data_IF_715700657272
#
_entry.id   IF_715700657272
#
_cell.length_a   1.000
_cell.length_b   1.000
_cell.length_c   1.000
_cell.angle_alpha   90.00
_cell.angle_beta   90.00
_cell.angle_gamma   90.00
#
_symmetry.space_group_name_H-M   'P 1'
#
loop_
_entity.id
_entity.type
_entity.pdbx_description
1 polymer ?
#
# COMPACT_ATOMS: atom_id res chain seq x y z
N UNK A 1 -5.52 1.74 -1.53
CA UNK A 1 -5.32 2.81 -2.23
C UNK A 1 -3.69 3.01 -2.64
N UNK A 2 -2.86 3.28 -1.46
CA UNK A 2 -1.85 3.97 -1.64
C UNK A 2 -0.89 2.57 -1.92
N UNK A 3 -1.33 1.11 -1.88
CA UNK A 3 -0.62 0.44 -2.70
C UNK A 3 -0.66 0.18 -4.54
N UNK A 4 -1.41 0.46 -4.67
CA UNK A 4 -1.75 0.82 -6.28
C UNK A 4 -1.05 1.97 -6.67
N UNK A 5 -0.93 3.17 -5.80
CA UNK A 5 -0.49 4.18 -6.12
C UNK A 5 1.16 3.73 -6.30
N UNK A 6 1.51 3.67 -5.55
CA UNK A 6 3.03 2.95 -5.55
C UNK A 6 3.60 2.01 -6.34
N UNK A 7 2.53 0.77 -6.97
CA UNK A 7 2.60 0.37 -7.95
C UNK A 7 2.61 0.93 -9.46
N UNK A 8 1.77 1.85 -9.54
CA UNK A 8 1.60 2.55 -11.00
C UNK A 8 2.67 3.42 -10.78
N UNK A 9 3.26 4.17 -9.86
CA UNK A 9 4.43 4.54 -9.75
C UNK A 9 5.25 3.90 -10.64
N UNK A 10 5.86 3.02 -9.62
CA UNK A 10 6.83 1.47 -9.89
C UNK A 10 7.00 1.36 -11.33
N UNK A 11 5.81 0.97 -12.05
CA UNK A 11 5.34 0.26 -13.58
C UNK A 11 5.63 1.13 -14.79
N UNK A 12 4.58 2.16 -14.07
CA UNK A 12 4.33 3.14 -15.44
C UNK A 12 4.75 5.27 -15.53
N UNK A 13 5.11 4.96 -14.35
CA UNK A 13 5.30 6.37 -13.90
C UNK A 13 6.61 6.00 -14.24
N UNK A 14 7.47 5.34 -13.47
CA UNK A 14 9.10 5.28 -13.32
C UNK A 14 9.80 4.10 -14.35
N UNK A 15 8.76 2.70 -14.49
CA UNK A 15 9.37 2.32 -15.74
C UNK A 15 10.76 1.75 -15.15
N UNK A 16 10.89 1.00 -14.12
CA UNK A 16 12.34 1.09 -13.22
C UNK A 16 12.78 -0.18 -14.18
N UNK A 17 14.07 -0.32 -14.53
CA UNK A 17 14.96 -0.74 -15.24
C UNK A 17 15.99 -0.82 -14.77
N UNK A 18 16.52 -2.14 -14.23
CA UNK A 18 18.06 -2.37 -13.68
C UNK A 18 19.11 -2.99 -15.10
N UNK A 19 20.64 -2.27 -14.77
CA UNK A 19 21.14 -2.64 -16.33
C UNK A 19 22.05 -3.28 -15.66
N UNK A 20 21.67 -4.90 -15.08
CA UNK A 20 22.69 -5.86 -14.50
C UNK A 20 23.55 -6.55 -15.96
N UNK A 21 24.66 -7.04 -15.66
CA UNK A 21 25.67 -6.99 -14.83
C UNK A 21 26.19 -5.26 -14.03
N UNK A 22 25.70 -4.22 -15.04
CA UNK A 22 26.45 -3.05 -15.17
C UNK A 22 25.85 -2.70 -13.49
N UNK A 23 26.18 -2.04 -12.51
CA UNK A 23 25.55 -1.57 -11.36
C UNK A 23 24.63 -0.02 -11.67
N UNK A 24 23.96 -0.41 -12.52
CA UNK A 24 22.96 0.93 -12.57
C UNK A 24 21.37 1.18 -12.87
N UNK A 25 20.72 2.18 -13.05
CA UNK A 25 18.74 1.45 -13.05
C UNK A 25 18.64 2.77 -13.73
N UNK A 26 17.84 2.85 -14.62
CA UNK A 26 17.15 3.88 -15.63
C UNK A 26 15.94 3.58 -15.29
N UNK A 27 15.14 4.65 -15.98
CA UNK A 27 13.52 4.42 -16.14
C UNK A 27 13.53 4.95 -17.41
N UNK A 28 12.32 3.98 -17.75
CA UNK A 28 11.43 3.66 -19.33
C UNK A 28 10.05 4.66 -18.81
N UNK A 29 10.01 4.76 -18.45
CA UNK A 29 8.05 5.19 -17.74
C UNK A 29 8.31 7.03 -17.97
N UNK A 30 6.69 7.20 -17.97
CA UNK A 30 6.63 8.43 -18.22
C UNK A 30 7.25 10.00 -17.76
N UNK A 31 7.50 9.36 -16.50
CA UNK A 31 8.13 10.37 -15.61
C UNK A 31 9.85 10.40 -15.90
N UNK A 32 10.40 9.43 -16.35
CA UNK A 32 11.74 8.81 -16.21
C UNK A 32 12.62 10.47 -17.42
N UNK A 33 11.48 11.00 -18.71
CA UNK A 33 11.90 11.90 -19.36
C UNK A 33 12.35 13.28 -18.59
N UNK A 34 11.59 13.30 -17.11
CA UNK A 34 11.76 14.43 -16.16
C UNK A 34 12.60 14.75 -15.43
N UNK A 35 12.73 13.63 -14.56
CA UNK A 35 13.38 13.10 -13.67
C UNK A 35 14.10 12.02 -13.28
N UNK A 36 15.47 11.85 -12.50
CA UNK A 36 16.24 10.92 -12.66
C UNK A 36 15.85 9.75 -11.74
N UNK A 37 15.63 8.98 -12.04
CA UNK A 37 15.66 7.27 -11.48
C UNK A 37 15.79 7.11 -9.91
N UNK A 38 16.74 7.95 -9.83
CA UNK A 38 17.00 8.45 -8.19
C UNK A 38 16.02 9.28 -7.38
N UNK A 39 15.28 9.59 -8.03
CA UNK A 39 14.48 10.59 -7.42
C UNK A 39 13.10 10.26 -7.08
N UNK A 40 12.78 9.17 -8.58
CA UNK A 40 11.64 8.59 -8.98
C UNK A 40 11.60 7.12 -7.81
N UNK A 41 12.93 6.69 -7.82
CA UNK A 41 13.27 5.42 -6.40
C UNK A 41 12.32 6.23 -4.83
N UNK A 42 12.85 7.78 -4.75
CA UNK A 42 12.59 7.73 -3.29
C UNK A 42 11.15 8.49 -3.47
N UNK A 43 10.23 8.56 -4.44
CA UNK A 43 8.82 9.24 -4.08
C UNK A 43 8.17 7.55 -4.04
N UNK A 44 9.00 6.15 -4.64
CA UNK A 44 8.30 4.86 -4.22
C UNK A 44 8.68 4.25 -3.31
N UNK A 45 9.52 4.69 -2.68
CA UNK A 45 10.08 4.06 -1.48
C UNK A 45 9.01 4.92 -0.41
N UNK A 46 8.75 6.20 -0.20
CA UNK A 46 7.56 6.81 0.39
C UNK A 46 6.55 6.42 0.44
N UNK A 47 5.52 5.94 -0.83
CA UNK A 47 4.64 5.15 -1.17
C UNK A 47 4.34 4.25 -0.97
N UNK A 48 5.46 3.37 -1.02
CA UNK A 48 5.33 1.92 -0.39
C UNK A 48 5.53 2.22 1.02
N UNK A 49 6.09 3.04 1.65
CA UNK A 49 6.34 3.12 3.40
C UNK A 49 5.15 3.60 3.71
N UNK A 50 4.42 4.17 3.35
CA UNK A 50 2.72 4.68 3.68
C UNK A 50 2.00 3.59 3.79
N UNK A 51 2.30 2.56 2.56
CA UNK A 51 1.49 1.40 2.27
C UNK A 51 1.95 0.64 3.66
N UNK A 52 3.03 0.41 4.18
CA UNK A 52 3.31 -0.41 5.40
C UNK A 52 3.03 0.29 6.36
N UNK A 53 2.62 1.43 6.53
CA UNK A 53 2.26 2.13 7.51
C UNK A 53 1.01 1.76 7.49
N UNK A 54 -0.22 2.20 6.55
CA UNK A 54 -1.72 1.86 7.10
C UNK A 54 -2.04 0.29 7.39
N UNK A 55 -0.95 -0.38 6.92
CA UNK A 55 -1.51 -1.39 7.26
C UNK A 55 -1.38 -1.61 9.42
N UNK A 56 -0.14 -1.24 9.66
CA UNK A 56 -0.28 -1.31 10.94
C UNK A 56 -0.93 -0.42 11.86
N UNK A 57 -1.39 0.89 11.00
CA UNK A 57 -2.58 1.58 11.52
C UNK A 57 -3.38 0.63 12.23
N UNK A 58 -4.27 0.18 11.39
CA UNK A 58 -5.21 -0.35 10.99
C UNK A 58 -5.56 -1.63 12.38
N UNK A 59 -3.86 -2.64 12.41
CA UNK A 59 -3.89 -3.52 12.95
C UNK A 59 -3.76 -3.16 14.17
N UNK A 60 -3.19 -1.49 14.92
CA UNK A 60 -3.52 -1.23 16.24
C UNK A 60 -4.64 -0.85 16.45
N UNK A 61 -5.14 -0.29 15.80
CA UNK A 61 -6.45 0.34 15.94
C UNK A 61 -7.65 -0.51 16.17
N UNK A 62 -7.29 -2.03 15.36
CA UNK A 62 -8.01 -3.26 15.97
C UNK A 62 -7.83 -3.72 17.05
N UNK A 63 -6.75 -3.33 17.76
CA UNK A 63 -5.82 -3.81 19.32
C UNK A 63 -6.67 -3.20 19.76
N UNK A 64 -6.92 -1.67 19.41
CA UNK A 64 -7.53 -0.84 20.67
C UNK A 64 -9.07 -1.09 20.77
N UNK A 65 -9.55 -1.25 19.66
CA UNK A 65 -11.02 -0.99 19.57
C UNK A 65 -11.10 -2.64 20.41
N UNK A 66 -10.84 -3.60 21.18
CA UNK A 66 -10.62 -4.88 21.14
C UNK A 66 -9.90 -5.02 22.78
N UNK A 67 -9.32 -3.77 22.56
CA UNK A 67 -8.37 -4.18 24.33
C UNK A 67 -9.67 -3.75 25.66
N UNK A 68 -9.51 -4.94 26.40
CA UNK A 68 -10.02 -4.19 27.50
C UNK A 68 -8.96 -3.53 28.62
N UNK A 69 -10.57 -2.71 29.12
CA UNK A 69 -10.10 -1.57 29.95
C UNK A 69 -8.84 -1.76 31.42
N UNK A 70 -8.53 -2.77 31.40
CA UNK A 70 -7.49 -3.17 32.30
C UNK A 70 -6.66 -4.33 31.46
N UNK A 71 -6.11 -4.01 30.75
CA UNK A 71 -5.20 -4.67 29.81
C UNK A 71 -4.20 -3.99 29.83
N UNK A 72 -2.75 -4.55 29.79
CA UNK A 72 -1.50 -3.88 29.20
C UNK A 72 -1.62 -3.13 27.81
N UNK A 73 -2.76 -4.01 27.22
CA UNK A 73 -2.54 -3.05 25.70
C UNK A 73 -3.56 -2.05 25.58
N UNK A 74 -4.76 -1.77 26.42
CA UNK A 74 -5.06 -0.23 26.60
C UNK A 74 -4.45 0.77 27.07
N UNK A 75 -3.81 1.51 25.83
CA UNK A 75 -2.97 2.78 26.05
C UNK A 75 -3.69 3.51 26.28
N UNK A 76 -3.07 4.60 27.00
CA UNK A 76 -3.50 6.15 27.49
C UNK A 76 -3.38 6.86 25.99
N UNK A 77 -4.56 7.92 25.31
CA UNK A 77 -4.47 8.40 23.99
C UNK A 77 -3.01 8.97 23.96
N UNK A 78 -2.21 9.90 24.97
CA UNK A 78 -0.85 10.29 24.91
C UNK A 78 0.45 8.82 24.29
N UNK A 79 0.04 7.81 24.71
CA UNK A 79 1.31 6.87 25.04
C UNK A 79 0.77 6.43 23.00
N UNK A 80 -0.43 6.45 23.05
CA UNK A 80 -0.86 5.92 21.22
C UNK A 80 -0.48 6.90 20.20
N UNK A 81 -0.31 8.19 20.27
CA UNK A 81 0.46 8.87 19.37
C UNK A 81 1.59 9.37 19.47
N UNK A 82 2.50 9.30 20.67
CA UNK A 82 3.72 9.13 20.67
C UNK A 82 4.23 7.40 20.30
N UNK A 83 3.82 6.24 20.53
CA UNK A 83 4.01 5.25 19.99
C UNK A 83 3.48 5.07 18.20
N UNK A 84 2.27 5.96 17.63
CA UNK A 84 2.54 6.06 15.97
C UNK A 84 3.44 6.59 15.51
N UNK A 85 3.61 7.90 16.35
CA UNK A 85 4.37 9.23 15.78
C UNK A 85 5.91 8.15 15.60
N UNK A 86 6.35 7.56 16.64
CA UNK A 86 7.73 6.45 16.78
C UNK A 86 7.94 5.49 15.45
N UNK A 87 6.56 4.76 15.33
CA UNK A 87 6.56 3.66 14.33
C UNK A 87 6.34 4.16 13.09
N UNK A 88 6.07 5.93 12.79
CA UNK A 88 5.89 6.31 11.41
C UNK A 88 7.24 6.47 11.17
N UNK A 89 8.32 6.97 12.03
CA UNK A 89 9.67 7.36 12.03
C UNK A 89 10.07 5.81 11.65
N UNK A 90 10.22 4.99 12.12
CA UNK A 90 10.54 3.52 11.92
C UNK A 90 10.59 2.99 10.62
N UNK A 91 8.94 3.47 9.99
CA UNK A 91 8.92 2.80 8.70
C UNK A 91 8.99 3.83 7.62
N UNK A 92 8.98 4.68 7.67
CA UNK A 92 9.27 5.50 6.88
C UNK A 92 10.61 6.90 6.34
N UNK A 93 11.54 6.54 7.16
CA UNK A 93 12.72 7.36 7.51
C UNK A 93 13.82 6.41 6.77
N UNK A 94 14.30 5.21 7.39
CA UNK A 94 15.21 4.50 7.45
C UNK A 94 16.05 4.14 5.58
N UNK A 95 14.71 3.77 5.07
CA UNK A 95 15.13 3.85 3.99
C UNK A 95 15.19 5.01 2.97
N UNK A 96 14.30 6.02 2.95
CA UNK A 96 15.02 6.93 2.08
C UNK A 96 16.21 7.70 2.66
N UNK A 97 16.29 7.89 3.78
CA UNK A 97 17.58 8.22 4.45
C UNK A 97 19.42 7.36 3.61
N UNK A 98 18.78 6.19 3.86
CA UNK A 98 19.69 5.29 3.36
C UNK A 98 20.27 5.19 1.54
N UNK A 99 19.15 5.62 1.38
CA UNK A 99 19.10 5.90 -0.54
C UNK A 99 19.61 7.08 -0.76
N UNK A 100 18.91 8.40 0.14
CA UNK A 100 19.59 9.47 0.22
C UNK A 100 21.20 9.52 0.35
N UNK A 101 21.39 8.58 0.89
CA UNK A 101 23.19 8.98 1.48
C UNK A 101 23.97 7.77 0.31
N UNK A 102 23.22 7.12 -0.76
CA UNK A 102 23.81 6.10 -1.56
C UNK A 102 24.00 6.95 -2.92
N UNK A 103 23.46 8.61 -3.26
CA UNK A 103 23.74 9.12 -4.26
C UNK A 103 25.31 9.17 -4.52
N UNK A 104 25.41 9.82 -6.14
CA UNK A 104 26.84 9.41 -6.25
C UNK A 104 26.88 11.25 -6.81
N UNK A 105 27.85 11.85 -7.06
CA UNK A 105 27.84 13.54 -8.08
C UNK A 105 28.07 12.56 -9.45
N UNK A 106 27.54 13.55 -10.20
CA UNK A 106 27.94 12.78 -11.94
C UNK A 106 29.17 12.93 -11.94
N UNK A 107 30.43 13.42 -11.40
CA UNK A 107 31.92 13.69 -11.43
C UNK A 107 32.38 11.62 -11.23
N UNK A 108 32.06 11.73 -9.58
CA UNK A 108 31.97 9.90 -9.19
C UNK A 108 31.48 9.31 -10.49
N UNK A 109 30.29 9.66 -10.71
CA UNK A 109 29.61 8.18 -11.71
C UNK A 109 31.07 8.19 -12.68
N UNK A 110 30.84 10.04 -13.76
CA UNK A 110 31.77 9.27 -15.08
C UNK A 110 32.91 8.67 -14.63
N UNK A 111 34.10 9.03 -13.37
CA UNK A 111 35.20 8.42 -12.84
C UNK A 111 34.97 6.80 -12.75
N UNK A 112 33.86 6.30 -12.46
CA UNK A 112 33.78 4.95 -12.22
C UNK A 112 33.50 4.14 -13.61
N UNK A 113 32.48 5.19 -14.37
CA UNK A 113 32.56 4.00 -15.03
C UNK A 113 33.57 3.85 -16.04
N UNK A 114 34.41 5.13 -16.55
CA UNK A 114 35.92 5.21 -17.12
C UNK A 114 36.53 4.18 -16.67
N UNK A 115 36.83 3.89 -15.51
CA UNK A 115 37.68 3.29 -14.42
C UNK A 115 36.99 1.76 -14.93
N UNK A 116 35.88 1.43 -14.23
CA UNK A 116 35.61 -0.18 -14.64
C UNK A 116 35.17 -0.32 -15.43
N UNK A 117 34.38 0.42 -16.34
CA UNK A 117 33.51 -0.10 -17.69
C UNK A 117 33.83 0.81 -18.73
N UNK A 118 34.99 0.80 -18.97
CA UNK A 118 35.72 1.84 -20.44
C UNK A 118 34.83 1.82 -21.73
N UNK A 119 34.03 0.48 -21.86
CA UNK A 119 33.50 0.18 -22.85
C UNK A 119 32.23 0.52 -22.98
N UNK A 120 31.38 0.96 -22.27
CA UNK A 120 29.98 1.36 -21.98
C UNK A 120 29.81 3.08 -21.51
N UNK A 121 30.66 3.58 -21.89
CA UNK A 121 30.31 5.31 -21.70
C UNK A 121 29.44 5.63 -22.36
N UNK A 122 28.53 5.13 -23.10
CA UNK A 122 27.07 5.71 -23.90
C UNK A 122 25.88 5.29 -22.57
N UNK A 123 26.45 4.88 -21.79
CA UNK A 123 25.49 4.98 -20.53
C UNK A 123 25.17 5.83 -19.81
N UNK A 124 26.32 7.49 -20.03
CA UNK A 124 26.24 7.81 -19.40
C UNK A 124 25.46 9.12 -20.17
N UNK A 125 25.11 8.82 -21.52
CA UNK A 125 24.16 9.63 -22.49
C UNK A 125 22.60 9.30 -22.38
N UNK A 126 22.34 8.57 -21.14
CA UNK A 126 21.07 8.13 -20.62
C UNK A 126 20.56 8.87 -19.68
N UNK A 127 19.65 9.71 -20.27
CA UNK A 127 19.27 11.07 -19.11
C UNK A 127 18.63 9.74 -17.78
N UNK A 128 18.85 10.64 -17.23
CA UNK A 128 18.39 10.07 -15.78
C UNK A 128 18.86 8.66 -14.76
N UNK A 129 19.79 8.02 -15.68
CA UNK A 129 20.60 6.96 -15.11
C UNK A 129 20.99 7.30 -13.37
N UNK A 130 21.00 6.60 -12.94
CA UNK A 130 21.62 6.07 -11.42
C UNK A 130 22.69 4.93 -11.33
N UNK A 131 23.45 5.01 -11.03
CA UNK A 131 24.86 4.18 -10.74
C UNK A 131 25.35 4.32 -9.43
N UNK A 132 25.16 3.11 -8.74
CA UNK A 132 25.81 2.59 -8.01
C UNK A 132 27.52 2.55 -7.93
N UNK A 133 28.05 3.82 -7.40
CA UNK A 133 29.45 3.75 -7.22
C UNK A 133 30.36 3.38 -6.65
N UNK A 134 29.63 2.53 -5.57
CA UNK A 134 30.48 2.09 -4.58
C UNK A 134 29.74 0.70 -4.33
N UNK A 135 30.12 -0.20 -4.15
CA UNK A 135 29.76 -1.60 -3.53
C UNK A 135 29.01 -1.88 -2.06
N UNK A 136 29.83 -0.95 -1.07
CA UNK A 136 29.10 -0.91 0.22
C UNK A 136 27.81 0.19 0.10
N UNK A 137 27.68 1.09 -0.70
CA UNK A 137 26.45 1.90 -1.08
C UNK A 137 25.39 1.19 -1.31
N UNK A 138 25.53 0.26 -1.68
CA UNK A 138 24.19 -1.22 -2.42
C UNK A 138 24.28 -2.08 -1.25
N UNK A 139 25.17 -2.74 -0.18
CA UNK A 139 25.54 -3.51 0.57
C UNK A 139 24.36 -2.65 1.39
N UNK A 140 24.37 -1.59 1.67
CA UNK A 140 24.38 -0.94 2.62
C UNK A 140 22.64 -0.95 2.64
N UNK A 141 22.08 -0.48 1.69
CA UNK A 141 20.94 -0.78 1.61
C UNK A 141 19.74 -2.46 1.00
N UNK A 142 20.64 -2.76 0.88
CA UNK A 142 20.17 -4.83 1.11
C UNK A 142 20.06 -4.83 2.64
N UNK A 143 21.09 -4.14 3.58
CA UNK A 143 21.33 -4.71 5.33
C UNK A 143 20.07 -3.72 5.42
N UNK A 144 19.78 -2.63 5.20
CA UNK A 144 18.68 -2.06 5.86
C UNK A 144 17.30 -2.33 5.75
N UNK A 145 17.03 -2.78 4.58
CA UNK A 145 15.85 -3.28 4.02
C UNK A 145 15.72 -4.36 4.43
N UNK A 146 16.51 -5.24 4.23
CA UNK A 146 16.52 -7.21 4.96
C UNK A 146 15.88 -6.89 6.33
N UNK A 147 16.75 -5.68 6.94
CA UNK A 147 16.29 -5.57 8.70
C UNK A 147 15.03 -5.44 8.86
N UNK A 148 14.55 -4.25 8.20
CA UNK A 148 13.24 -3.88 8.30
C UNK A 148 12.46 -4.51 8.36
N UNK A 149 12.48 -4.89 6.67
CA UNK A 149 11.80 -6.39 6.74
C UNK A 149 11.58 -7.41 7.65
N UNK A 150 12.40 -7.86 7.60
CA UNK A 150 12.37 -8.91 8.93
C UNK A 150 11.73 -8.12 10.40
N UNK A 151 12.40 -6.99 11.02
CA UNK A 151 11.74 -6.56 12.31
C UNK A 151 10.40 -5.75 11.92
N UNK A 152 9.99 -5.66 11.06
CA UNK A 152 8.13 -4.94 10.83
C UNK A 152 7.80 -6.47 10.59
N UNK A 153 7.97 -7.42 10.10
CA UNK A 153 7.35 -9.06 10.08
C UNK A 153 7.47 -9.63 11.79
N UNK A 154 8.48 -9.46 12.33
CA UNK A 154 8.44 -9.98 13.82
C UNK A 154 7.21 -8.56 14.48
N UNK A 155 7.30 -7.88 14.34
CA UNK A 155 6.20 -6.46 15.05
C UNK A 155 4.70 -6.74 14.55
N UNK A 156 4.59 -7.56 13.06
CA UNK A 156 3.44 -7.66 12.50
C UNK A 156 2.84 -8.83 13.59
N UNK A 157 3.81 -10.10 13.50
CA UNK A 157 3.37 -11.26 13.89
C UNK A 157 2.44 -11.26 15.53
N UNK A 158 3.41 -10.32 16.19
CA UNK A 158 3.58 -9.99 17.61
C UNK A 158 2.12 -9.44 18.03
N UNK A 159 1.94 -8.25 16.77
CA UNK A 159 0.39 -7.57 16.92
C UNK A 159 -0.56 -8.25 16.32
N UNK A 160 -0.51 -9.36 15.80
CA UNK A 160 -1.54 -10.12 15.51
C UNK A 160 -1.69 -11.14 16.61
N UNK A 161 -0.82 -11.74 17.64
CA UNK A 161 -1.15 -12.64 18.47
C UNK A 161 -1.07 -11.72 19.62
N UNK A 162 -1.35 -10.33 19.84
CA UNK A 162 -1.36 -9.51 21.22
C UNK A 162 -3.42 -9.35 20.31
N UNK A 163 -3.98 -9.14 19.51
CA UNK A 163 -4.92 -8.88 19.12
C UNK A 163 -5.92 -10.59 19.18
N UNK A 164 -5.09 -11.92 18.96
CA UNK A 164 -5.73 -12.99 19.19
C UNK A 164 -5.66 -13.15 20.82
N UNK A 165 -4.91 -13.09 21.63
CA UNK A 165 -4.83 -12.83 22.89
C UNK A 165 -6.10 -12.01 23.24
N UNK A 166 -6.52 -10.62 23.03
CA UNK A 166 -7.50 -10.31 23.57
C UNK A 166 -8.92 -10.53 22.97
N UNK A 167 -8.83 -10.98 21.97
CA UNK A 167 -10.28 -11.63 21.19
C UNK A 167 -10.25 -12.90 21.65
N UNK A 168 -9.54 -13.98 22.48
CA UNK A 168 -9.82 -14.78 23.38
C UNK A 168 -10.13 -14.63 24.84
N UNK A 169 -9.79 -13.88 24.93
CA UNK A 169 -10.29 -13.32 26.65
C UNK A 169 -11.35 -12.55 26.93
N UNK A 170 -11.73 -11.63 25.51
CA UNK A 170 -13.35 -11.17 25.60
C UNK A 170 -13.96 -11.96 25.37
N UNK A 171 -14.13 -13.44 24.71
CA UNK A 171 -15.29 -14.42 24.68
C UNK A 171 -16.41 -14.37 25.24
N UNK A 172 -15.99 -14.40 26.96
CA UNK A 172 -17.11 -14.48 27.86
C UNK A 172 -18.01 -12.98 27.79
N UNK A 173 -17.32 -11.71 27.37
CA UNK A 173 -17.94 -10.61 27.77
C UNK A 173 -18.47 -10.28 26.50
N UNK A 174 -17.87 -10.55 25.33
CA UNK A 174 -18.81 -10.00 24.27
C UNK A 174 -19.53 -10.79 23.20
N UNK A 175 -20.60 -10.81 22.61
CA UNK A 175 -21.46 -11.58 22.10
C UNK A 175 -20.39 -12.52 20.99
N UNK A 176 -21.28 -13.94 20.71
CA UNK A 176 -20.84 -14.87 19.89
C UNK A 176 -20.74 -14.30 18.16
N UNK A 177 -21.73 -13.32 18.02
CA UNK A 177 -21.68 -12.66 16.53
C UNK A 177 -20.43 -11.77 16.61
N UNK A 178 -19.98 -11.08 17.43
CA UNK A 178 -19.01 -9.80 17.69
C UNK A 178 -17.75 -10.64 17.47
N UNK A 179 -17.81 -11.80 17.98
CA UNK A 179 -16.43 -12.11 18.42
C UNK A 179 -15.84 -13.27 17.20
N UNK A 180 -16.88 -13.86 16.40
CA UNK A 180 -16.80 -14.42 15.25
C UNK A 180 -16.46 -13.67 13.49
N UNK A 181 -17.16 -12.45 14.07
CA UNK A 181 -16.56 -11.02 12.99
C UNK A 181 -15.16 -10.63 12.99
N UNK A 182 -14.94 -10.44 14.55
CA UNK A 182 -13.31 -9.89 15.03
C UNK A 182 -12.29 -11.26 14.44
N UNK A 183 -12.75 -12.59 14.89
CA UNK A 183 -12.00 -13.59 14.54
C UNK A 183 -11.63 -13.65 13.17
N UNK A 184 -12.86 -13.31 12.06
CA UNK A 184 -12.57 -14.08 10.51
C UNK A 184 -11.87 -12.67 10.30
N UNK A 185 -12.42 -11.39 10.62
CA UNK A 185 -11.54 -9.88 9.65
C UNK A 185 -10.24 -10.02 10.36
N UNK A 186 -9.52 -10.62 11.35
CA UNK A 186 -8.50 -10.75 11.41
C UNK A 186 -7.73 -12.11 10.62
N UNK A 187 -8.39 -12.93 10.35
CA UNK A 187 -8.29 -14.08 9.40
C UNK A 187 -7.77 -13.90 8.24
N UNK A 188 -8.93 -13.07 7.66
CA UNK A 188 -9.12 -12.40 6.34
C UNK A 188 -7.84 -11.42 6.13
N UNK A 189 -7.29 -10.60 6.82
CA UNK A 189 -6.59 -9.43 6.96
C UNK A 189 -4.72 -10.45 6.80
N UNK A 190 -4.65 -11.49 7.45
CA UNK A 190 -3.10 -12.70 7.73
C UNK A 190 -3.25 -12.96 5.89
N UNK A 191 -4.36 -13.64 5.64
CA UNK A 191 -4.21 -13.92 4.23
C UNK A 191 -3.97 -12.89 3.23
N UNK A 192 -4.80 -11.67 3.62
CA UNK A 192 -4.49 -10.63 2.52
C UNK A 192 -3.22 -10.08 2.32
N UNK A 193 -2.18 -10.34 3.80
CA UNK A 193 -1.18 -9.83 3.78
C UNK A 193 0.25 -10.80 3.60
N UNK A 194 0.02 -12.08 3.85
CA UNK A 194 0.32 -13.32 2.79
C UNK A 194 0.95 -13.60 1.77
N UNK A 195 -0.69 -13.16 1.11
CA UNK A 195 -0.63 -13.47 -0.83
C UNK A 195 0.18 -12.20 -0.75
N UNK A 196 0.16 -10.40 -0.21
CA UNK A 196 0.66 -9.56 -0.15
C UNK A 196 2.49 -9.88 -0.43
N UNK A 197 2.98 -10.29 0.46
CA UNK A 197 4.13 -10.25 1.20
C UNK A 197 4.68 -11.76 -0.17
N UNK A 198 3.77 -12.74 -0.68
CA UNK A 198 4.60 -13.25 -1.55
C UNK A 198 4.85 -12.60 -3.44
N UNK A 199 3.90 -11.95 -3.28
CA UNK A 199 4.19 -11.19 -4.66
C UNK A 199 5.47 -9.90 -4.27
N UNK A 200 5.18 -9.34 -3.65
CA UNK A 200 5.98 -8.81 -3.30
C UNK A 200 7.77 -9.21 -2.66
N UNK A 201 7.70 -9.87 -1.99
CA UNK A 201 8.49 -10.18 -1.38
C UNK A 201 9.64 -11.10 -2.45
N UNK A 202 8.87 -12.16 -3.26
CA UNK A 202 9.66 -12.61 -4.18
C UNK A 202 9.95 -12.12 -5.58
N UNK A 203 9.52 -10.88 -5.49
CA UNK A 203 10.38 -10.48 -6.54
C UNK A 203 11.38 -9.36 -6.40
N UNK A 204 12.22 -8.89 -5.43
CA UNK A 204 13.50 -8.60 -4.74
C UNK A 204 14.16 -9.40 -5.25
N UNK A 205 13.81 -10.77 -4.41
CA UNK A 205 14.71 -12.09 -4.24
C UNK A 205 15.15 -12.94 -5.27
N UNK A 206 14.06 -12.72 -7.07
CA UNK A 206 14.50 -12.90 -7.91
C UNK A 206 15.25 -11.87 -8.81
N UNK A 207 15.47 -10.84 -8.52
CA UNK A 207 15.90 -10.03 -8.89
C UNK A 207 17.69 -9.65 -8.35
N UNK A 208 17.76 -10.12 -7.36
CA UNK A 208 18.89 -10.08 -6.72
C UNK A 208 19.34 -11.41 -7.17
N UNK A 209 18.80 -12.84 -7.42
CA UNK A 209 19.05 -14.17 -8.32
C UNK A 209 19.73 -13.52 -9.80
N UNK A 210 19.20 -13.22 -9.91
CA UNK A 210 18.99 -12.51 -11.59
C UNK A 210 20.69 -11.87 -11.51
N UNK A 211 20.84 -10.89 -10.76
CA UNK A 211 22.09 -9.44 -10.30
C UNK A 211 23.35 -10.90 -10.35
N UNK A 212 23.11 -12.02 -10.29
CA UNK A 212 23.92 -12.93 -9.95
C UNK A 212 24.36 -13.99 -10.96
N UNK A 213 23.16 -13.86 -12.17
CA UNK A 213 23.77 -14.63 -13.00
C UNK A 213 24.66 -14.60 -13.71
N UNK A 214 24.75 -15.62 -15.17
CA UNK A 214 26.26 -15.38 -15.76
C UNK A 214 25.48 -14.31 -16.81
N UNK A 215 27.25 -13.14 -16.87
CA UNK A 215 26.40 -11.62 -17.71
C UNK A 215 26.37 -11.78 -19.20
N UNK A 216 26.28 -13.09 -19.70
CA UNK A 216 26.25 -13.91 -20.72
C UNK A 216 24.90 -14.20 -21.07
N UNK A 217 23.88 -14.93 -20.17
CA UNK A 217 23.07 -15.10 -19.91
C UNK A 217 21.42 -14.08 -20.49
N UNK A 218 20.73 -13.85 -21.49
CA UNK A 218 19.67 -13.69 -21.47
C UNK A 218 18.66 -13.10 -20.37
N UNK A 219 18.66 -11.96 -19.51
CA UNK A 219 17.86 -11.87 -18.17
C UNK A 219 16.78 -11.13 -18.61
N UNK A 220 16.77 -10.69 -19.83
CA UNK A 220 15.56 -9.58 -19.88
C UNK A 220 14.22 -9.79 -20.02
N UNK A 221 13.75 -11.29 -20.42
CA UNK A 221 12.58 -12.07 -20.34
C UNK A 221 12.12 -12.33 -19.23
N UNK A 222 13.34 -12.52 -18.49
CA UNK A 222 12.90 -13.25 -16.86
C UNK A 222 12.57 -11.96 -16.12
N UNK A 223 13.51 -10.72 -16.22
CA UNK A 223 13.58 -8.84 -15.67
C UNK A 223 11.94 -8.47 -15.70
N UNK A 224 11.50 -9.03 -16.73
CA UNK A 224 10.67 -8.48 -17.85
C UNK A 224 9.40 -8.88 -16.47
N UNK A 225 8.81 -10.14 -16.50
CA UNK A 225 8.32 -11.30 -15.86
C UNK A 225 7.74 -10.99 -14.46
N UNK A 226 8.93 -11.16 -14.03
CA UNK A 226 9.36 -10.81 -12.29
C UNK A 226 8.67 -9.27 -12.15
N UNK A 227 9.20 -8.00 -12.88
CA UNK A 227 8.75 -6.47 -12.71
C UNK A 227 6.76 -6.80 -12.94
N UNK A 228 6.27 -8.04 -13.75
CA UNK A 228 5.16 -7.64 -13.95
C UNK A 228 4.24 -7.97 -12.89
N UNK A 229 4.70 -9.54 -12.47
CA UNK A 229 4.03 -10.08 -11.20
C UNK A 229 4.52 -8.72 -9.86
N UNK A 230 5.07 -8.38 -9.35
CA UNK A 230 5.67 -7.24 -9.19
C UNK A 230 4.63 -6.11 -9.17
N UNK A 231 4.27 -5.37 -10.11
CA UNK A 231 3.55 -4.57 -10.18
C UNK A 231 2.02 -4.86 -10.36
N UNK A 232 1.56 -6.40 -10.56
CA UNK A 232 0.59 -7.01 -10.33
C UNK A 232 -0.13 -7.32 -8.90
N UNK A 233 0.94 -6.91 -7.97
CA UNK A 233 0.54 -7.43 -6.35
C UNK A 233 -1.05 -6.96 -6.12
N UNK A 234 -1.16 -5.59 -6.29
CA UNK A 234 -2.42 -5.16 -5.91
C UNK A 234 -3.34 -6.51 -6.66
N UNK A 235 -3.58 -6.97 -7.48
CA UNK A 235 -4.88 -7.50 -8.15
C UNK A 235 -4.90 -8.80 -7.30
N UNK A 236 -3.99 -9.70 -7.03
CA UNK A 236 -4.55 -10.62 -5.96
C UNK A 236 -5.00 -10.37 -5.09
N UNK A 237 -4.37 -9.05 -4.27
CA UNK A 237 -4.76 -8.77 -3.15
C UNK A 237 -6.52 -8.02 -3.32
N UNK A 238 -6.31 -7.55 -4.54
CA UNK A 238 -7.71 -6.59 -4.60
C UNK A 238 -8.86 -8.09 -4.68
N UNK A 239 -8.54 -9.10 -5.36
CA UNK A 239 -9.70 -10.40 -5.60
C UNK A 239 -9.58 -10.57 -4.27
N UNK A 240 -8.54 -11.07 -3.54
CA UNK A 240 -8.79 -11.83 -2.37
C UNK A 240 -9.73 -10.97 -1.27
N UNK A 241 -10.25 -9.44 -1.41
CA UNK A 241 -10.76 -8.59 -0.62
C UNK A 241 -12.21 -9.33 -0.95
N UNK A 242 -12.28 -9.25 -2.30
CA UNK A 242 -13.99 -9.31 -2.91
C UNK A 242 -14.39 -10.64 -2.75
N UNK A 243 -13.25 -11.65 -2.90
CA UNK A 243 -13.48 -13.07 -2.16
C UNK A 243 -14.20 -13.47 -0.89
N UNK A 244 -13.51 -12.82 0.03
CA UNK A 244 -13.71 -13.01 1.63
C UNK A 244 -14.72 -12.07 2.07
N UNK A 245 -14.96 -10.80 1.08
CA UNK A 245 -16.12 -9.88 1.83
C UNK A 245 -17.50 -10.19 1.20
N UNK A 246 -18.33 -11.02 1.28
CA UNK A 246 -19.32 -10.62 0.70
C UNK A 246 -20.62 -9.95 0.63
N UNK A 247 -20.33 -8.97 1.63
CA UNK A 247 -21.25 -7.54 1.53
C UNK A 247 -20.51 -6.94 0.72
N UNK A 248 -19.46 -7.11 0.04
CA UNK A 248 -18.82 -5.41 -0.64
C UNK A 248 -18.90 -6.76 -2.30
N UNK A 249 -18.56 -8.20 -2.07
CA UNK A 249 -19.35 -8.94 -3.51
C UNK A 249 -21.13 -8.51 -4.10
N UNK A 250 -21.59 -9.07 -3.13
CA UNK A 250 -23.00 -8.41 -3.22
C UNK A 250 -23.26 -7.12 -3.66
N UNK A 251 -22.62 -6.03 -3.50
CA UNK A 251 -22.40 -4.72 -3.63
C UNK A 251 -21.86 -4.59 -5.58
N UNK A 252 -20.72 -5.18 -5.46
CA UNK A 252 -20.41 -5.03 -6.62
C UNK A 252 -21.03 -5.57 -8.07
N UNK A 253 -21.95 -7.14 -7.76
CA UNK A 253 -22.56 -8.02 -8.51
C UNK A 253 -24.03 -7.30 -8.72
N UNK A 254 -24.21 -6.20 -7.84
CA UNK A 254 -25.21 -5.68 -7.97
C UNK A 254 -25.12 -4.18 -9.07
N UNK A 255 -23.91 -3.43 -8.54
CA UNK A 255 -23.52 -2.33 -9.82
C UNK A 255 -23.57 -2.79 -11.17
N UNK A 256 -22.62 -4.33 -11.16
CA UNK A 256 -22.88 -4.63 -12.64
C UNK A 256 -23.79 -5.30 -13.08
N UNK A 257 -25.00 -6.16 -12.52
CA UNK A 257 -26.21 -5.92 -12.81
C UNK A 257 -26.94 -5.13 -13.35
N UNK A 258 -27.19 -3.87 -12.82
CA UNK A 258 -27.85 -3.08 -13.14
C UNK A 258 -27.42 -1.89 -14.37
N UNK A 259 -25.99 -2.05 -14.60
CA UNK A 259 -25.17 -1.95 -16.20
C UNK A 259 -26.05 -2.53 -17.08
N UNK A 260 -26.73 -3.60 -17.10
CA UNK A 260 -27.29 -4.16 -18.06
C UNK A 260 -28.63 -4.36 -18.74
N UNK A 261 -29.47 -3.17 -17.45
CA UNK A 261 -30.24 -2.97 -17.85
C UNK A 261 -30.33 -2.07 -18.50
N UNK A 262 -31.03 -1.77 -19.93
CA UNK A 262 -31.21 -0.34 -20.89
C UNK A 262 -32.07 0.20 -19.43
N UNK A 263 -32.28 1.85 -19.13
CA UNK A 263 -32.89 2.07 -18.68
C UNK A 263 -33.82 3.02 -20.00
N UNK A 264 -34.66 2.17 -19.88
CA UNK A 264 -35.95 2.82 -20.77
C UNK A 264 -36.64 3.67 -19.71
N UNK A 265 -36.31 4.78 -20.75
CA UNK A 265 -36.83 6.33 -20.33
C UNK A 265 -38.46 6.09 -20.05
N UNK A 266 -38.45 5.84 -18.67
CA UNK A 266 -39.93 6.49 -18.20
C UNK A 266 -40.37 7.69 -18.73
N UNK A 267 -40.99 7.81 -19.71
CA UNK A 267 -41.99 9.00 -20.03
C UNK A 267 -43.27 8.86 -19.24
N UNK A 268 -43.80 9.62 -18.64
CA UNK A 268 -45.15 9.56 -18.11
C UNK A 268 -45.55 9.45 -16.20
N UNK A 269 -44.92 10.01 -15.39
CA UNK A 269 -45.78 10.71 -14.75
C UNK A 269 -45.40 11.88 -13.83
N UNK A 270 -46.23 12.56 -14.76
CA UNK A 270 -46.51 14.45 -14.66
C UNK A 270 -47.42 14.60 -13.20
N UNK A 271 -46.55 15.12 -12.31
CA UNK A 271 -46.70 15.81 -11.14
C UNK A 271 -48.18 16.10 -11.33
N UNK A 272 -49.48 15.54 -10.71
CA UNK A 272 -50.55 16.35 -10.44
C UNK A 272 -50.70 17.23 -8.95
N UNK A 273 -49.69 17.92 -8.66
CA UNK A 273 -50.27 18.96 -7.64
C UNK A 273 -51.60 19.84 -7.61
N UNK A 274 -52.67 19.61 -6.55
CA UNK A 274 -53.69 20.01 -6.82
C UNK A 274 -53.79 21.32 -6.10
N UNK A 275 -53.07 22.01 -6.32
CA UNK A 275 -53.13 23.80 -5.30
C UNK A 275 -54.59 24.52 -5.36
N UNK A 276 -55.12 24.15 -4.23
CA UNK A 276 -56.87 25.34 -4.27
C UNK A 276 -55.88 26.52 -3.25
N UNK A 277 -55.91 27.60 -3.63
CA UNK A 277 -55.48 28.26 -2.76
C UNK A 277 -57.18 29.46 -2.48
N UNK A 278 -57.09 29.53 -1.29
CA UNK A 278 -57.92 31.06 -0.34
C UNK A 278 -59.79 30.84 -0.45
N UNK A 279 -59.69 31.40 0.57
CA UNK A 279 -60.92 32.50 1.17
C UNK A 279 -60.65 32.26 2.01
N UNK A 280 -60.82 33.58 2.76
CA UNK A 280 -60.93 34.46 4.09
C UNK A 280 -61.58 34.43 5.16
N UNK A 281 -60.58 34.57 6.51
CA UNK A 281 -61.06 35.38 7.27
C UNK A 281 -61.62 34.75 8.70
N UNK A 282 -62.05 35.87 9.89
CA UNK A 282 -61.39 35.09 11.17
C UNK A 282 -62.87 34.85 12.58
N UNK A 283 -62.51 34.44 13.42
CA UNK A 283 -62.89 34.41 14.76
C UNK A 283 -62.29 33.68 16.00
N UNK A 284 -61.17 34.16 16.69
CA UNK A 284 -61.22 34.38 18.04
C UNK A 284 -60.95 33.70 18.73
N UNK A 285 -60.94 33.23 20.02
CA UNK A 285 -60.90 31.58 20.79
C UNK A 285 -61.97 31.68 22.10
N UNK A 286 -61.93 30.38 22.45
CA UNK A 286 -62.75 30.47 24.17
C UNK A 286 -62.30 28.98 24.02
N UNK A 287 -61.70 28.35 25.37
CA UNK A 287 -62.15 28.44 26.55
C UNK A 287 -62.54 27.39 27.25
N UNK A 288 -61.45 26.78 28.61
CA UNK A 288 -61.74 25.61 29.64
C UNK A 288 -62.31 24.07 29.52
N UNK A 289 -61.41 23.54 30.12
CA UNK A 289 -61.54 22.56 31.04
C UNK A 289 -62.93 21.83 31.16
N UNK A 290 -62.90 20.32 30.89
CA UNK A 290 -63.25 19.29 32.27
C UNK A 290 -63.36 18.36 31.73
N UNK A 291 -62.30 17.87 32.31
CA UNK A 291 -62.90 16.14 33.15
C UNK A 291 -61.69 16.15 34.68
#
# INVERSE_FOLDING_TARGET
>A
MSLWLSQVHWGSLHGLVFIFPFPGLYGIGYLASYTSSYVLVIIWIFLFGITVLTIFLVSIVRLRAIARHNSIFHFNDKFYYIFTFTLSLYILVPMPFCWISSGSTPIETQNFVKTYYPNTLKVLDILGVFIYTDAWKFRRIIIVAVGLISTAGCLYVFLCQAILYEIRQQCRTLSSTVLKYHRKALKDTIVQIVILGIFLGTTPCLQILNAYRDPEADTITATIVINAIFVSSPIPYAITIIYQNTTYRRYIISMLHFRDKPKIPKVGSTIQISIVPGNNSPRSPHSKNRQ
#
